data_IF_167182213342
#
_entry.id   IF_167182213342
#
_cell.length_a   1.000
_cell.length_b   1.000
_cell.length_c   1.000
_cell.angle_alpha   90.00
_cell.angle_beta   90.00
_cell.angle_gamma   90.00
#
_symmetry.space_group_name_H-M   'P 1'
#
loop_
_entity.id
_entity.type
_entity.pdbx_description
1 polymer ?
#
# COMPACT_ATOMS: atom_id res chain seq x y z
N UNK A 1 21.59 -2.72 -1.80
CA UNK A 1 20.53 -2.64 -2.20
C UNK A 1 19.54 -2.06 -1.94
N UNK A 2 19.04 -1.02 -1.51
CA UNK A 2 17.42 -0.84 -0.59
C UNK A 2 16.41 -0.81 -1.41
N UNK A 3 15.38 -1.71 -0.62
CA UNK A 3 13.46 -1.77 -1.54
C UNK A 3 13.23 -0.93 -0.25
N UNK A 4 12.48 0.12 -0.59
CA UNK A 4 11.44 1.03 -0.16
C UNK A 4 9.96 0.74 -0.88
N UNK A 5 9.12 -0.01 -0.32
CA UNK A 5 8.08 -0.19 -0.45
C UNK A 5 6.93 1.45 -0.38
N UNK A 6 6.20 1.44 -1.71
CA UNK A 6 5.18 2.92 -1.96
C UNK A 6 4.18 2.53 -1.35
N UNK A 7 3.16 3.82 -1.04
CA UNK A 7 1.96 2.96 -0.03
C UNK A 7 1.07 4.33 -0.80
N UNK A 8 0.54 3.87 -2.62
CA UNK A 8 -0.10 5.25 -3.05
C UNK A 8 -1.64 5.19 -2.25
N UNK A 9 -2.04 6.54 -1.51
CA UNK A 9 -3.03 6.55 -0.44
C UNK A 9 -4.14 7.55 -1.16
N UNK A 10 -5.33 7.26 -0.74
CA UNK A 10 -6.22 8.43 -0.81
C UNK A 10 -7.46 8.17 0.08
N UNK A 11 -7.83 9.19 0.68
CA UNK A 11 -8.86 9.09 1.77
C UNK A 11 -8.70 8.12 3.03
N UNK A 12 -7.29 8.68 3.14
CA UNK A 12 -6.61 7.31 4.21
C UNK A 12 -6.61 5.91 4.15
N UNK A 13 -6.85 5.67 2.87
CA UNK A 13 -6.94 4.52 2.59
C UNK A 13 -5.36 4.11 1.15
N UNK A 14 -4.75 2.75 1.21
CA UNK A 14 -4.04 2.21 0.27
C UNK A 14 -4.94 1.90 -0.86
N UNK A 15 -5.01 2.54 -1.93
CA UNK A 15 -5.12 2.23 -3.18
C UNK A 15 -4.66 1.90 -4.86
N UNK A 16 -5.17 1.48 -5.63
CA UNK A 16 -4.37 0.84 -6.22
C UNK A 16 -4.44 2.27 -7.60
N UNK A 17 -3.09 3.15 -7.89
CA UNK A 17 -2.71 3.96 -8.02
C UNK A 17 -3.21 3.38 -10.13
N UNK A 18 -3.39 4.09 -10.99
CA UNK A 18 -4.07 4.33 -12.77
C UNK A 18 -3.36 5.27 -13.03
N UNK A 19 -1.92 5.29 -13.63
CA UNK A 19 -1.68 6.29 -14.11
C UNK A 19 -2.00 7.54 -14.21
N UNK A 20 -2.31 8.18 -12.82
CA UNK A 20 -2.60 9.47 -12.54
C UNK A 20 -3.92 10.12 -12.64
N UNK A 21 -4.90 8.55 -12.78
CA UNK A 21 -6.23 8.46 -13.23
C UNK A 21 -7.11 8.77 -11.39
N UNK A 22 -6.81 9.61 -11.00
CA UNK A 22 -7.48 9.73 -9.65
C UNK A 22 -8.72 9.55 -9.42
N UNK A 23 -9.67 9.39 -10.45
CA UNK A 23 -10.91 9.50 -10.49
C UNK A 23 -10.91 7.88 -10.42
N UNK A 24 -10.23 7.07 -10.84
CA UNK A 24 -10.70 5.75 -10.77
C UNK A 24 -9.70 4.77 -9.94
N UNK A 25 -8.84 5.57 -8.79
CA UNK A 25 -8.11 4.67 -7.91
C UNK A 25 -9.53 3.95 -6.66
N UNK A 26 -9.46 3.13 -6.89
CA UNK A 26 -9.82 2.06 -5.65
C UNK A 26 -8.96 1.42 -4.94
N UNK A 27 -10.05 1.37 -3.69
CA UNK A 27 -8.70 0.61 -2.82
C UNK A 27 -8.26 -0.50 -2.89
N UNK A 28 -6.88 -0.65 -2.53
CA UNK A 28 -6.48 -2.11 -2.68
C UNK A 28 -6.68 -3.29 -2.77
N UNK A 29 -6.76 -4.38 -2.96
CA UNK A 29 -6.83 -5.80 -2.67
C UNK A 29 -5.43 -6.32 -2.70
N UNK A 30 -5.25 -6.75 -1.68
CA UNK A 30 -3.64 -7.88 -2.17
C UNK A 30 -4.01 -8.76 -0.66
N UNK A 31 -3.24 -10.00 -1.40
CA UNK A 31 -2.74 -11.43 -0.42
C UNK A 31 -2.38 -10.78 0.92
N UNK A 32 -2.08 -9.39 1.31
CA UNK A 32 -1.06 -8.76 2.32
C UNK A 32 -1.65 -8.45 3.86
N UNK A 33 -2.85 -8.12 3.39
CA UNK A 33 -3.84 -7.53 3.75
C UNK A 33 -5.53 -7.95 3.53
N UNK A 34 -6.22 -8.15 4.77
CA UNK A 34 -7.81 -8.09 4.92
C UNK A 34 -8.18 -7.08 4.43
N UNK A 35 -7.85 -5.73 4.95
CA UNK A 35 -8.02 -4.50 4.48
C UNK A 35 -7.18 -3.64 4.09
N UNK A 36 -7.82 -2.70 3.19
CA UNK A 36 -7.02 -1.13 2.32
C UNK A 36 -6.48 -0.03 3.50
N UNK A 37 -6.89 -0.40 5.14
CA UNK A 37 -5.70 0.79 6.07
C UNK A 37 -4.94 0.41 5.88
N UNK A 38 -3.73 1.68 6.23
CA UNK A 38 -2.34 2.22 5.67
C UNK A 38 -1.73 0.84 6.48
N UNK A 39 -2.13 0.52 7.97
CA UNK A 39 -1.22 -0.04 9.06
C UNK A 39 -1.25 -1.12 8.29
N UNK A 40 -2.19 -1.67 8.19
CA UNK A 40 -2.34 -3.11 8.27
C UNK A 40 -1.74 -3.96 6.61
N UNK A 41 -1.99 -2.75 5.68
CA UNK A 41 -0.85 -2.92 4.27
C UNK A 41 0.45 -3.10 4.35
N UNK A 42 1.01 -1.79 5.67
CA UNK A 42 2.46 -1.66 5.79
C UNK A 42 2.91 -2.95 6.96
N UNK A 43 2.09 -3.47 7.76
CA UNK A 43 2.10 -4.66 8.21
C UNK A 43 2.49 -5.75 7.40
N UNK A 44 1.55 -5.99 6.68
CA UNK A 44 1.39 -7.41 5.66
C UNK A 44 2.53 -7.38 5.12
N UNK A 45 3.20 -6.12 4.65
CA UNK A 45 4.67 -6.08 3.73
C UNK A 45 5.99 -6.22 4.69
N UNK A 46 5.89 -5.78 5.79
CA UNK A 46 6.56 -6.35 7.14
C UNK A 46 6.82 -7.70 7.25
N UNK A 47 5.35 -8.64 6.90
CA UNK A 47 5.23 -9.89 6.73
C UNK A 47 6.28 -10.46 5.95
N UNK A 48 6.80 -10.27 5.15
CA UNK A 48 7.16 -10.31 3.91
C UNK A 48 9.18 -9.92 4.17
N UNK A 49 9.49 -8.75 4.29
CA UNK A 49 11.12 -8.27 5.10
C UNK A 49 10.42 -7.17 5.56
N UNK A 50 11.53 -6.86 6.94
CA UNK A 50 11.56 -5.74 7.71
C UNK A 50 11.87 -4.39 6.75
N UNK A 51 11.15 -4.04 6.53
CA UNK A 51 11.08 -2.80 5.31
C UNK A 51 11.59 -1.42 7.16
N UNK A 52 12.52 -1.36 6.73
CA UNK A 52 12.64 -0.26 7.44
C UNK A 52 11.99 1.70 7.39
N UNK A 53 11.54 1.64 6.12
CA UNK A 53 10.93 2.68 5.32
C UNK A 53 10.25 2.55 4.45
N UNK A 54 8.98 3.41 4.55
CA UNK A 54 7.46 3.43 3.47
C UNK A 54 7.94 4.88 2.92
N UNK A 55 7.55 4.82 1.84
CA UNK A 55 7.39 6.15 1.07
C UNK A 55 5.51 6.41 0.78
#
# INVERSE_FOLDING_TARGET
MRIIPVLDLKGGEVVRAQQGKRDRYRPIVTPLSQSSDVIAVAEGLRGLHPFPTFY
#
